data_IF_588365032189
#
_entry.id   IF_588365032189
#
_cell.length_a   1.000
_cell.length_b   1.000
_cell.length_c   1.000
_cell.angle_alpha   90.00
_cell.angle_beta   90.00
_cell.angle_gamma   90.00
#
_symmetry.space_group_name_H-M   'P 1'
#
loop_
_entity.id
_entity.type
_entity.pdbx_description
1 polymer ?
#
# COMPACT_ATOMS: atom_id res chain seq x y z
N UNK A 1 -4.54 -22.10 -7.29
CA UNK A 1 -4.23 -20.93 -6.12
C UNK A 1 -5.07 -19.63 -6.65
N UNK A 2 -6.11 -18.97 -5.81
CA UNK A 2 -6.70 -18.28 -5.74
C UNK A 2 -5.93 -16.83 -5.32
N UNK A 3 -6.52 -15.95 -6.43
CA UNK A 3 -5.49 -14.69 -6.11
C UNK A 3 -5.57 -13.61 -4.45
N UNK A 4 -7.49 -14.07 -4.19
CA UNK A 4 -7.41 -13.73 -2.76
C UNK A 4 -6.56 -14.29 -1.46
N UNK A 5 -5.54 -15.76 -1.87
CA UNK A 5 -4.64 -16.30 -1.39
C UNK A 5 -3.33 -15.66 -0.53
N UNK A 6 -2.74 -14.27 -1.86
CA UNK A 6 -1.64 -13.45 -1.84
C UNK A 6 -2.63 -12.02 -0.68
N UNK A 7 -3.75 -11.73 -0.81
CA UNK A 7 -4.32 -10.89 -0.60
C UNK A 7 -4.49 -10.45 1.27
N UNK A 8 -4.21 -9.23 1.38
CA UNK A 8 -4.82 -9.17 3.26
C UNK A 8 -7.06 -8.94 2.99
N UNK A 9 -7.26 -9.62 3.63
CA UNK A 9 -9.01 -9.63 3.67
C UNK A 9 -9.33 -8.55 4.38
N UNK A 10 -8.79 -7.68 5.26
CA UNK A 10 -9.08 -6.99 5.97
C UNK A 10 -8.46 -6.17 6.92
N UNK A 11 -8.21 -4.83 6.91
CA UNK A 11 -7.74 -3.64 8.28
C UNK A 11 -8.82 -3.50 8.75
N UNK A 12 -7.99 -3.18 10.12
CA UNK A 12 -8.61 -3.18 11.62
C UNK A 12 -9.04 -2.25 12.22
N UNK A 13 -7.81 -0.89 10.92
CA UNK A 13 -7.71 0.19 11.23
C UNK A 13 -8.80 1.33 10.46
N UNK A 14 -8.75 2.61 10.95
CA UNK A 14 -9.83 3.33 10.04
C UNK A 14 -9.49 3.80 8.52
N UNK A 15 -9.85 3.77 7.81
CA UNK A 15 -8.98 4.18 6.17
C UNK A 15 -9.10 5.61 6.35
N UNK A 16 -7.67 6.47 5.92
CA UNK A 16 -7.24 7.59 6.21
C UNK A 16 -7.26 8.20 5.20
N UNK A 17 -7.02 7.82 3.66
CA UNK A 17 -7.44 8.27 2.60
C UNK A 17 -7.51 6.88 1.72
N UNK A 18 -7.99 7.42 0.28
CA UNK A 18 -8.07 6.63 -0.62
C UNK A 18 -8.06 7.53 -2.01
N UNK A 19 -7.07 7.28 -2.93
CA UNK A 19 -6.42 7.56 -4.53
C UNK A 19 -6.53 6.92 -5.24
N UNK A 20 -6.92 6.95 -6.51
CA UNK A 20 -6.55 6.08 -7.97
C UNK A 20 -5.00 6.68 -8.40
N UNK A 21 -4.49 5.70 -9.01
CA UNK A 21 -3.17 6.00 -9.49
C UNK A 21 -3.53 6.64 -11.22
N UNK A 22 -2.83 7.14 -11.42
CA UNK A 22 -2.72 7.99 -12.94
C UNK A 22 -2.71 6.93 -13.85
N UNK A 23 -2.66 7.64 -15.40
CA UNK A 23 -2.53 6.24 -16.69
C UNK A 23 -1.24 6.32 -16.37
N UNK A 24 -0.44 6.26 -16.16
CA UNK A 24 1.28 6.51 -15.61
C UNK A 24 1.74 5.22 -14.66
N UNK A 25 0.43 4.61 -13.68
CA UNK A 25 0.78 4.16 -12.16
C UNK A 25 0.97 5.51 -11.50
N UNK A 26 1.24 6.48 -11.36
CA UNK A 26 1.65 7.14 -10.33
C UNK A 26 0.73 7.43 -9.60
N UNK A 27 0.91 8.08 -7.93
CA UNK A 27 -0.08 8.85 -7.35
C UNK A 27 0.90 9.59 -6.31
N UNK A 28 -0.30 11.11 -5.75
CA UNK A 28 0.74 11.58 -4.80
C UNK A 28 -0.65 12.09 -4.14
N UNK A 29 -0.07 12.46 -2.25
CA UNK A 29 -1.48 12.83 -1.78
C UNK A 29 -0.76 13.66 -1.14
N UNK A 30 -1.28 14.92 -0.31
CA UNK A 30 -0.69 15.16 1.04
C UNK A 30 -1.09 14.47 2.29
N UNK A 31 -0.36 14.04 3.21
CA UNK A 31 -0.79 13.75 4.37
C UNK A 31 -0.38 14.77 5.44
N UNK A 32 -0.93 14.34 6.78
CA UNK A 32 -0.43 14.58 8.34
C UNK A 32 0.41 13.85 8.22
N UNK A 33 1.71 14.80 9.17
CA UNK A 33 2.93 14.34 9.71
C UNK A 33 2.49 12.70 10.74
N UNK A 34 2.82 11.55 10.21
CA UNK A 34 2.96 10.23 10.99
C UNK A 34 2.94 9.29 10.42
N UNK A 35 2.81 8.05 10.51
CA UNK A 35 3.14 6.59 10.45
C UNK A 35 1.50 5.82 9.56
N UNK A 36 2.06 5.14 8.03
CA UNK A 36 0.87 4.46 7.76
C UNK A 36 1.33 3.16 7.24
N UNK A 37 0.34 2.32 7.01
CA UNK A 37 0.30 1.63 6.24
C UNK A 37 -0.48 1.78 4.89
N UNK A 38 0.33 1.27 3.82
CA UNK A 38 0.17 1.45 2.46
C UNK A 38 -0.47 -0.12 2.11
N UNK A 39 -1.93 0.32 1.15
CA UNK A 39 -2.46 -1.16 0.32
C UNK A 39 -2.78 -0.51 -1.01
N UNK A 40 -2.48 -1.32 -1.73
CA UNK A 40 -3.85 -1.78 -3.02
C UNK A 40 -4.71 -2.18 -3.44
N UNK A 41 -5.68 -1.48 -3.34
CA UNK A 41 -7.34 -1.93 -3.46
C UNK A 41 -7.52 -3.28 -4.48
N UNK A 42 -7.72 -4.10 -4.42
CA UNK A 42 -7.51 -5.37 -5.38
C UNK A 42 -9.64 -5.94 -5.25
N UNK A 43 -9.76 -6.80 -6.35
CA UNK A 43 -11.14 -7.40 -6.45
C UNK A 43 -11.42 -7.73 -4.60
N UNK A 44 -10.25 -8.54 -4.58
CA UNK A 44 -10.51 -9.87 -3.23
C UNK A 44 -10.11 -9.20 -2.17
N UNK A 45 -9.41 -8.30 -1.46
CA UNK A 45 -8.93 -7.44 -1.03
C UNK A 45 -8.02 -6.35 -1.07
N UNK A 46 -6.95 -6.91 -0.20
CA UNK A 46 -5.73 -5.50 0.12
C UNK A 46 -4.70 -6.35 -0.52
N UNK A 47 -3.45 -5.40 -1.30
CA UNK A 47 -2.31 -6.31 -1.75
C UNK A 47 -1.02 -5.59 -0.67
N UNK A 48 -0.52 -5.80 -0.20
CA UNK A 48 0.81 -5.37 0.20
C UNK A 48 1.81 -6.50 0.60
N UNK A 49 3.14 -6.39 -0.06
CA UNK A 49 3.87 -7.58 0.13
C UNK A 49 5.31 -7.50 0.97
N UNK A 50 5.38 -5.52 1.38
CA UNK A 50 6.46 -5.07 1.82
C UNK A 50 6.05 -5.16 3.55
N UNK A 51 7.20 -5.69 4.60
CA UNK A 51 7.09 -5.50 5.43
C UNK A 51 8.36 -5.07 6.60
N UNK A 52 8.06 -4.18 7.42
CA UNK A 52 9.34 -4.10 8.19
C UNK A 52 9.91 -5.05 9.35
N UNK A 53 10.82 -4.77 10.00
CA UNK A 53 11.14 -5.54 11.08
C UNK A 53 10.72 -5.70 12.08
N UNK A 54 9.09 -4.88 12.42
CA UNK A 54 8.39 -5.09 13.46
C UNK A 54 6.95 -6.26 12.88
N UNK A 55 7.02 -6.55 11.83
CA UNK A 55 5.98 -6.26 11.20
C UNK A 55 4.64 -5.70 10.63
N UNK A 56 5.58 -4.69 10.45
CA UNK A 56 4.34 -3.75 10.13
C UNK A 56 3.88 -3.54 8.68
N UNK A 57 2.89 -3.49 8.40
CA UNK A 57 2.72 -3.47 6.97
C UNK A 57 2.59 -2.44 5.55
N UNK A 58 3.67 -2.47 4.57
CA UNK A 58 4.15 -1.51 3.94
C UNK A 58 4.23 -0.28 4.73
N UNK A 59 5.02 0.17 5.48
CA UNK A 59 4.76 1.22 6.52
C UNK A 59 5.76 2.16 5.71
N UNK A 60 5.20 3.59 5.52
CA UNK A 60 5.78 4.64 5.32
C UNK A 60 5.64 5.63 6.44
N UNK A 61 6.22 6.92 6.42
CA UNK A 61 6.57 8.00 7.47
C UNK A 61 6.41 9.06 6.70
N UNK A 62 5.34 9.72 6.93
CA UNK A 62 5.19 10.98 6.19
C UNK A 62 6.09 12.31 7.30
N UNK A 63 7.06 12.96 6.82
CA UNK A 63 7.46 14.12 7.55
C UNK A 63 7.79 15.24 7.09
N UNK A 64 7.59 16.84 8.03
CA UNK A 64 7.22 17.73 7.95
C UNK A 64 8.07 18.66 6.29
N UNK A 65 7.66 19.03 5.61
CA UNK A 65 8.52 18.99 4.50
C UNK A 65 9.39 18.82 3.59
N UNK A 66 8.61 16.76 3.58
CA UNK A 66 9.65 16.26 3.03
C UNK A 66 8.85 15.08 2.41
N UNK A 67 8.85 14.67 0.63
CA UNK A 67 8.38 13.78 0.21
C UNK A 67 8.69 12.71 0.78
N UNK A 68 8.08 11.80 0.87
CA UNK A 68 8.27 10.40 1.11
C UNK A 68 7.97 9.58 -0.62
N UNK A 69 9.05 8.70 -0.99
CA UNK A 69 8.98 8.16 -2.25
C UNK A 69 8.36 6.97 -1.90
N UNK A 70 7.40 6.35 -2.57
CA UNK A 70 6.89 4.72 -2.31
C UNK A 70 6.75 4.18 -3.61
N UNK A 71 7.30 3.04 -3.98
CA UNK A 71 7.14 2.11 -5.15
C UNK A 71 6.70 0.78 -4.75
N UNK A 72 5.50 0.67 -5.53
CA UNK A 72 4.55 -0.55 -5.48
C UNK A 72 4.83 -1.44 -6.61
N UNK A 73 5.47 -2.56 -6.35
CA UNK A 73 5.62 -3.50 -7.65
C UNK A 73 4.89 -5.08 -7.37
N UNK A 74 3.53 -5.00 -7.76
CA UNK A 74 2.72 -5.37 -7.84
C UNK A 74 2.56 -6.53 -8.56
N UNK A 75 3.02 -7.59 -8.04
CA UNK A 75 3.99 -9.45 -8.83
C UNK A 75 3.32 -10.33 -8.85
N UNK A 76 1.86 -10.74 -7.92
CA UNK A 76 1.64 -11.54 -7.35
C UNK A 76 1.00 -12.75 -8.13
N UNK A 77 0.89 -12.10 -9.23
CA UNK A 77 0.58 -13.40 -10.67
C UNK A 77 1.29 -13.09 -11.49
N UNK A 78 3.00 -13.31 -11.16
CA UNK A 78 3.81 -13.43 -12.72
C UNK A 78 4.19 -14.47 -12.51
N UNK A 79 4.39 -15.05 -13.43
CA UNK A 79 4.97 -16.53 -14.05
C UNK A 79 5.62 -16.00 -14.38
N UNK A 80 7.08 -16.75 -14.17
CA UNK A 80 8.43 -16.82 -15.13
C UNK A 80 8.99 -18.32 -15.40
#
# INVERSE_FOLDING_TARGET
>A
MNVGDFLIGSIQTPRIAELETDENGRFEIELPIGAYSVFTVEEEGYFANVFDQYNHVNPIQVKEGEWTFLEIVVNYLAVY
#
